data_IF_404139930728
#
_entry.id   IF_404139930728
#
_cell.length_a   1.000
_cell.length_b   1.000
_cell.length_c   1.000
_cell.angle_alpha   90.00
_cell.angle_beta   90.00
_cell.angle_gamma   90.00
#
_symmetry.space_group_name_H-M   'P 1'
#
loop_
_entity.id
_entity.type
_entity.pdbx_description
1 polymer ?
#
# COMPACT_ATOMS: atom_id res chain seq x y z
N UNK A 1 8.12 -22.32 -9.68
CA UNK A 1 7.85 -21.27 -10.02
C UNK A 1 7.17 -20.41 -9.62
N UNK A 2 7.25 -20.18 -8.64
CA UNK A 2 6.57 -19.31 -7.49
C UNK A 2 5.67 -18.16 -8.42
N UNK A 3 4.79 -17.76 -8.43
CA UNK A 3 3.98 -16.37 -8.55
C UNK A 3 4.36 -15.44 -7.74
N UNK A 4 5.10 -14.74 -8.37
CA UNK A 4 5.57 -13.48 -7.96
C UNK A 4 4.38 -12.24 -7.56
N UNK A 5 3.52 -12.15 -8.04
CA UNK A 5 2.53 -11.15 -7.64
C UNK A 5 1.42 -11.61 -6.63
N UNK A 6 1.58 -12.43 -5.66
CA UNK A 6 1.17 -12.43 -4.08
C UNK A 6 1.15 -12.54 -3.00
N UNK A 7 0.76 -11.06 -2.01
CA UNK A 7 1.18 -11.25 -0.96
C UNK A 7 0.52 -12.43 -0.01
N UNK A 8 1.22 -12.83 0.55
CA UNK A 8 1.01 -13.97 1.66
C UNK A 8 1.11 -13.29 2.94
N UNK A 9 0.11 -13.69 3.85
CA UNK A 9 0.77 -13.08 5.14
C UNK A 9 1.75 -14.37 5.88
N UNK A 10 1.97 -13.48 7.03
CA UNK A 10 3.56 -14.02 7.61
C UNK A 10 4.80 -13.61 6.77
N UNK A 11 5.02 -12.77 6.02
CA UNK A 11 5.97 -13.05 4.83
C UNK A 11 6.61 -11.46 4.98
N UNK A 12 7.87 -11.11 4.86
CA UNK A 12 8.02 -10.09 4.40
C UNK A 12 8.24 -9.76 3.28
N UNK A 13 8.15 -8.54 3.24
CA UNK A 13 8.02 -7.75 1.70
C UNK A 13 9.33 -6.37 1.84
N UNK A 14 9.78 -6.30 0.92
CA UNK A 14 10.60 -4.90 0.57
C UNK A 14 9.70 -4.23 -0.76
N UNK A 15 8.94 -3.56 -0.33
CA UNK A 15 8.09 -2.70 -1.02
C UNK A 15 8.92 -1.38 -1.73
N UNK A 16 8.75 -1.65 -3.06
CA UNK A 16 9.80 -0.51 -3.91
C UNK A 16 8.57 0.50 -4.95
N UNK A 17 8.12 1.65 -4.65
CA UNK A 17 7.63 2.39 -5.75
C UNK A 17 8.38 3.73 -6.37
N UNK A 18 8.17 4.13 -7.36
CA UNK A 18 9.18 4.83 -8.28
C UNK A 18 8.24 5.56 -8.92
N UNK A 19 7.88 7.26 -9.25
CA UNK A 19 7.19 7.71 -9.99
C UNK A 19 6.88 7.28 -11.08
N UNK A 20 5.99 7.82 -11.97
CA UNK A 20 6.13 7.33 -13.43
C UNK A 20 7.20 8.11 -14.14
N UNK A 21 7.88 7.87 -14.98
CA UNK A 21 8.88 9.02 -15.76
C UNK A 21 9.63 9.45 -15.07
N UNK A 22 10.00 8.76 -13.38
CA UNK A 22 10.90 9.22 -12.62
C UNK A 22 10.27 10.36 -12.02
N UNK A 23 9.31 10.91 -11.90
CA UNK A 23 8.67 12.48 -11.22
C UNK A 23 8.39 12.01 -9.97
N UNK A 24 8.19 13.25 -9.54
CA UNK A 24 8.29 13.35 -8.30
C UNK A 24 7.00 13.27 -7.74
N UNK A 25 6.69 11.96 -6.66
CA UNK A 25 6.11 11.30 -5.77
C UNK A 25 5.38 12.38 -5.29
N UNK A 26 6.40 13.28 -4.60
CA UNK A 26 6.08 14.44 -3.28
C UNK A 26 6.59 15.64 -3.60
N UNK A 27 6.01 16.27 -4.39
CA UNK A 27 6.34 17.63 -4.86
C UNK A 27 6.42 18.37 -3.81
N UNK A 28 5.96 18.50 -2.89
CA UNK A 28 5.97 19.74 -1.33
C UNK A 28 6.11 18.68 -0.40
N UNK A 29 6.61 19.41 0.45
CA UNK A 29 6.95 18.88 2.13
C UNK A 29 5.68 18.48 2.77
N UNK A 30 4.16 18.95 2.44
CA UNK A 30 3.14 18.58 3.08
C UNK A 30 2.48 16.95 2.26
N UNK A 31 3.19 16.60 1.39
CA UNK A 31 2.76 15.28 0.70
C UNK A 31 3.58 14.19 1.55
N UNK A 32 4.41 14.49 2.08
CA UNK A 32 5.29 13.34 2.99
C UNK A 32 3.96 12.95 4.36
N UNK A 33 3.83 13.44 5.15
CA UNK A 33 2.90 13.64 6.18
C UNK A 33 1.38 13.19 5.80
N UNK A 34 0.89 13.80 4.99
CA UNK A 34 -0.04 12.73 4.33
C UNK A 34 0.06 11.43 3.48
N UNK A 35 1.13 11.16 3.15
CA UNK A 35 1.05 9.99 2.41
C UNK A 35 0.98 9.09 3.55
N UNK A 36 1.88 9.28 4.44
CA UNK A 36 1.59 8.75 5.93
C UNK A 36 0.69 8.19 6.46
N UNK A 37 -0.35 9.72 6.71
CA UNK A 37 -1.63 9.00 7.11
C UNK A 37 -2.00 8.37 5.97
N UNK A 38 -2.13 7.97 4.93
CA UNK A 38 -3.15 7.16 4.38
C UNK A 38 -2.00 5.72 4.45
N UNK A 39 -1.48 5.65 4.54
CA UNK A 39 0.01 4.39 5.08
C UNK A 39 -0.93 3.54 6.72
N UNK A 40 -0.49 4.76 7.85
CA UNK A 40 -1.64 4.01 8.73
C UNK A 40 -2.77 4.15 8.52
N UNK A 41 -3.65 4.49 7.93
CA UNK A 41 -5.38 4.06 7.19
C UNK A 41 -5.18 2.52 6.44
N UNK A 42 -4.21 2.69 5.52
CA UNK A 42 -4.71 1.08 4.38
C UNK A 42 -3.94 0.40 4.78
N UNK A 43 -2.10 0.35 5.05
CA UNK A 43 -1.16 -0.52 5.25
C UNK A 43 -0.82 -0.95 6.80
N UNK A 44 -0.79 -0.14 7.44
CA UNK A 44 -0.86 -0.67 9.20
C UNK A 44 -1.85 -1.60 9.43
N UNK A 45 -2.91 -1.41 9.21
CA UNK A 45 -3.94 -2.50 9.48
C UNK A 45 -3.61 -4.11 8.99
N UNK A 46 -3.24 -4.23 8.32
CA UNK A 46 -2.63 -5.54 7.14
C UNK A 46 -0.89 -5.71 6.99
N UNK A 47 -0.31 -4.81 7.96
CA UNK A 47 0.99 -4.85 7.72
C UNK A 47 1.78 -4.48 8.82
N UNK A 48 2.62 -4.94 8.99
CA UNK A 48 3.60 -4.37 10.23
C UNK A 48 4.89 -3.52 9.34
N UNK A 49 5.53 -2.61 9.79
CA UNK A 49 6.12 -1.34 8.88
C UNK A 49 7.60 -1.70 10.02
N UNK A 50 8.83 -1.79 9.43
CA UNK A 50 9.66 -2.34 9.95
C UNK A 50 10.99 -0.78 9.95
N UNK A 51 11.07 -0.21 8.61
CA UNK A 51 11.98 1.07 8.23
C UNK A 51 11.03 1.19 7.06
N UNK A 52 11.08 2.64 6.34
CA UNK A 52 11.11 2.75 5.04
C UNK A 52 11.48 4.47 5.13
N UNK A 53 11.43 4.99 3.83
CA UNK A 53 12.55 5.86 3.11
C UNK A 53 11.74 6.89 2.51
N UNK A 54 11.57 8.01 2.04
CA UNK A 54 10.39 8.62 1.34
C UNK A 54 11.52 9.49 0.84
N UNK A 55 11.82 9.80 -0.71
CA UNK A 55 12.63 10.32 -1.45
C UNK A 55 11.26 11.05 -2.77
N UNK A 56 11.89 11.78 -3.04
CA UNK A 56 10.76 12.82 -3.97
C UNK A 56 10.60 12.23 -4.99
N UNK A 57 11.19 11.24 -5.48
CA UNK A 57 10.46 10.25 -6.61
C UNK A 57 9.86 9.23 -6.59
N UNK A 58 10.72 8.79 -5.28
CA UNK A 58 9.87 7.01 -4.88
C UNK A 58 10.47 6.73 -3.64
N UNK A 59 9.70 5.88 -3.02
CA UNK A 59 9.87 5.47 -1.60
C UNK A 59 10.25 3.90 -1.48
N UNK A 60 10.77 3.82 -0.54
CA UNK A 60 11.33 2.11 0.02
C UNK A 60 10.23 1.86 1.18
N UNK A 61 10.00 0.60 1.67
CA UNK A 61 9.66 0.60 2.76
C UNK A 61 9.83 -1.30 2.76
N UNK A 62 10.38 -1.85 5.09
CA UNK A 62 9.81 -2.76 4.61
C UNK A 62 8.72 -3.11 5.53
N UNK A 63 7.95 -4.34 5.24
CA UNK A 63 6.77 -4.62 6.02
C UNK A 63 7.03 -6.32 6.25
N UNK A 64 6.03 -6.08 7.12
CA UNK A 64 5.43 -7.89 7.25
C UNK A 64 4.17 -7.95 7.57
N UNK A 65 3.46 -8.78 6.38
CA UNK A 65 2.25 -8.97 6.50
C UNK A 65 1.71 -9.55 6.98
N UNK A 66 0.89 -9.21 7.97
CA UNK A 66 0.32 -10.05 9.25
C UNK A 66 -0.13 -11.35 8.95
N UNK A 67 -0.03 -12.17 10.24
CA UNK A 67 -0.45 -13.28 10.08
C UNK A 67 -2.25 -13.43 9.66
N UNK A 68 -2.41 -14.63 8.95
CA UNK A 68 -3.63 -14.92 8.58
C UNK A 68 -5.28 -14.75 9.51
N UNK A 69 -4.65 -15.14 10.69
CA UNK A 69 -5.64 -15.01 11.75
C UNK A 69 -5.68 -13.86 12.44
N UNK A 70 -5.00 -13.06 12.21
CA UNK A 70 -5.15 -11.70 12.91
C UNK A 70 -5.82 -10.74 11.62
N UNK A 71 -5.40 -11.27 10.41
CA UNK A 71 -6.13 -10.76 9.20
C UNK A 71 -7.60 -10.96 9.51
N UNK A 72 -7.89 -11.96 9.02
CA UNK A 72 -9.34 -12.66 9.48
C UNK A 72 -10.12 -12.01 10.77
N UNK A 73 -9.69 -11.27 11.58
CA UNK A 73 -10.07 -10.40 12.34
C UNK A 73 -10.72 -9.26 11.72
N UNK A 74 -9.90 -8.59 11.06
CA UNK A 74 -10.23 -7.19 10.44
C UNK A 74 -11.35 -7.14 9.54
N UNK A 75 -12.00 -6.34 9.74
CA UNK A 75 -13.77 -5.77 9.23
C UNK A 75 -13.50 -5.89 7.84
N UNK A 76 -12.12 -5.31 7.33
CA UNK A 76 -11.60 -5.11 5.93
C UNK A 76 -11.38 -6.08 5.04
N UNK A 77 -11.17 -7.51 5.77
CA UNK A 77 -10.82 -8.78 5.13
C UNK A 77 -11.79 -9.69 5.31
N UNK A 78 -13.33 -9.34 5.62
CA UNK A 78 -14.09 -9.94 5.81
C UNK A 78 -14.58 -11.13 4.52
N UNK A 79 -14.50 -12.30 5.06
CA UNK A 79 -14.86 -13.16 3.88
C UNK A 79 -15.73 -13.74 3.24
N UNK A 80 -16.57 -14.39 2.00
CA UNK A 80 -17.64 -14.90 1.87
C UNK A 80 -17.18 -16.24 2.42
N UNK A 81 -17.94 -16.85 2.84
CA UNK A 81 -17.76 -18.93 3.02
C UNK A 81 -17.36 -19.65 1.85
N UNK A 82 -17.47 -18.70 1.00
CA UNK A 82 -17.25 -19.48 -0.81
C UNK A 82 -16.19 -19.06 -1.41
N UNK A 83 -15.58 -18.40 -0.54
CA UNK A 83 -14.01 -17.54 -1.64
C UNK A 83 -12.72 -18.55 -0.67
N UNK A 84 -12.22 -19.35 -2.11
CA UNK A 84 -11.27 -20.08 -2.47
C UNK A 84 -10.04 -19.16 -1.90
N UNK A 85 -10.21 -18.26 -2.29
CA UNK A 85 -8.86 -17.27 -1.58
C UNK A 85 -8.69 -15.66 -1.75
N UNK A 86 -9.42 -15.40 -0.91
CA UNK A 86 -10.23 -14.34 -0.50
C UNK A 86 -8.94 -13.38 -0.34
N UNK A 87 -7.75 -13.56 0.24
CA UNK A 87 -6.61 -12.61 0.17
C UNK A 87 -5.70 -12.33 -1.02
N UNK A 88 -6.40 -13.17 -1.84
CA UNK A 88 -5.51 -12.41 -3.31
C UNK A 88 -5.64 -11.58 -3.70
N UNK A 89 -7.18 -11.14 -3.73
CA UNK A 89 -7.22 -9.78 -4.13
C UNK A 89 -7.49 -8.31 -2.85
N UNK A 90 -7.57 -8.78 -1.59
CA UNK A 90 -8.15 -8.38 -0.63
C UNK A 90 -6.65 -7.85 -0.17
N UNK A 91 -5.35 -8.12 -0.25
CA UNK A 91 -4.43 -7.46 0.38
C UNK A 91 -3.65 -6.44 -0.68
N UNK A 92 -3.18 -7.19 -1.68
CA UNK A 92 -3.49 -5.42 -2.99
C UNK A 92 -3.91 -5.02 -2.69
N UNK A 93 -5.54 -4.60 -3.04
CA UNK A 93 -6.40 -3.74 -2.92
C UNK A 93 -6.26 -2.37 -1.64
N UNK A 94 -5.85 -3.57 -0.92
CA UNK A 94 -5.37 -2.40 0.39
C UNK A 94 -4.39 -1.19 0.28
N UNK A 95 -3.17 -1.94 -1.13
CA UNK A 95 -2.17 -0.53 -1.67
C UNK A 95 -2.89 0.01 -2.54
N UNK A 96 -3.56 -0.55 -3.68
CA UNK A 96 -4.38 -0.05 -4.16
C UNK A 96 -5.39 1.29 -3.64
N UNK A 97 -6.08 1.43 -2.63
CA UNK A 97 -6.71 1.87 -1.75
C UNK A 97 -5.88 3.15 -1.39
N UNK A 98 -5.03 3.14 -1.25
CA UNK A 98 -3.51 4.11 -0.68
C UNK A 98 -3.49 4.77 -1.99
N UNK A 99 -2.40 3.94 -3.08
CA UNK A 99 -2.02 4.82 -4.24
C UNK A 99 -2.71 5.44 -4.73
N UNK A 100 -4.46 5.40 -5.45
CA UNK A 100 -5.38 5.88 -5.57
C UNK A 100 -5.71 6.86 -4.95
N UNK A 101 -6.29 6.73 -3.29
CA UNK A 101 -6.51 7.81 -2.72
C UNK A 101 -5.13 9.08 -2.86
N UNK A 102 -3.81 9.11 -2.31
CA UNK A 102 -2.92 9.82 -2.83
C UNK A 102 -2.65 10.52 -4.24
N UNK A 103 -2.79 9.65 -5.32
CA UNK A 103 -2.40 10.12 -7.12
C UNK A 103 -4.22 10.91 -7.30
N UNK A 104 -5.18 10.82 -6.69
CA UNK A 104 -6.27 11.41 -6.45
C UNK A 104 -6.16 12.74 -6.21
N UNK A 105 -5.25 13.13 -4.72
CA UNK A 105 -5.26 14.02 -3.90
C UNK A 105 -3.96 15.29 -4.25
N UNK A 106 -2.80 14.36 -5.10
CA UNK A 106 -2.12 14.91 -5.19
C UNK A 106 -2.63 15.85 -6.82
N UNK A 107 -3.31 15.26 -8.01
CA UNK A 107 -3.87 15.36 -9.02
C UNK A 107 -4.36 16.46 -8.66
N UNK A 108 -5.40 16.48 -7.55
CA UNK A 108 -6.18 17.50 -7.30
C UNK A 108 -5.45 18.56 -6.83
N UNK A 109 -4.38 18.97 -5.60
CA UNK A 109 -3.70 20.00 -5.34
C UNK A 109 -2.93 20.54 -6.41
N UNK A 110 -2.38 19.68 -7.36
CA UNK A 110 -1.34 20.52 -8.28
C UNK A 110 -1.86 20.76 -9.60
N UNK A 111 -3.19 20.44 -9.84
CA UNK A 111 -3.59 20.36 -11.28
C UNK A 111 -2.96 19.26 -12.43
N UNK A 112 -2.84 17.91 -11.88
CA UNK A 112 -2.48 16.98 -12.73
C UNK A 112 -3.27 16.04 -13.05
N UNK A 113 -3.16 15.10 -13.87
CA UNK A 113 -3.78 13.79 -14.55
C UNK A 113 -3.31 12.56 -14.36
N UNK A 114 -3.16 11.40 -14.11
CA UNK A 114 -2.54 10.26 -14.23
C UNK A 114 -3.09 9.37 -12.86
N UNK A 115 -2.39 8.42 -12.88
CA UNK A 115 -2.62 7.34 -11.56
C UNK A 115 -1.20 7.24 -10.89
#
# INVERSE_FOLDING_TARGET
>A
MDDLRKLVPGHYYHLYNRGNNREDIFPGPENYPYFLQLWLKHIHPIAETFVYALMKNHFHALVFIRPLFDLLLLPAMTVKANDPDPLSHKLPRRFSDLFNAYAKAINKRYSRTGS
#
